data_IF_060094652763
#
_entry.id   IF_060094652763
#
_cell.length_a   1.000
_cell.length_b   1.000
_cell.length_c   1.000
_cell.angle_alpha   90.00
_cell.angle_beta   90.00
_cell.angle_gamma   90.00
#
_symmetry.space_group_name_H-M   'P 1'
#
loop_
_entity.id
_entity.type
_entity.pdbx_description
1 polymer ?
#
# COMPACT_ATOMS: atom_id res chain seq x y z
N UNK A 1 -32.87 2.52 58.20
CA UNK A 1 -33.18 4.04 59.10
C UNK A 1 -31.64 3.59 59.80
N UNK A 2 -30.54 4.95 59.37
CA UNK A 2 -29.29 5.12 59.94
C UNK A 2 -28.10 4.46 59.82
N UNK A 3 -27.38 4.64 59.31
CA UNK A 3 -25.65 5.01 58.98
C UNK A 3 -25.16 4.96 60.37
N UNK A 4 -23.54 4.90 60.26
CA UNK A 4 -22.50 4.72 60.47
C UNK A 4 -22.30 4.34 62.52
N UNK A 5 -20.77 4.63 62.49
CA UNK A 5 -19.61 4.69 62.42
C UNK A 5 -18.49 3.89 62.62
N UNK A 6 -17.35 4.15 62.30
CA UNK A 6 -16.43 3.54 62.73
C UNK A 6 -15.28 2.88 62.83
N UNK A 7 -14.05 3.28 62.16
CA UNK A 7 -12.36 3.48 62.10
C UNK A 7 -11.81 2.42 63.06
N UNK A 8 -10.66 1.65 62.34
CA UNK A 8 -9.53 2.14 62.09
C UNK A 8 -8.43 1.54 63.11
N UNK A 9 -7.64 0.89 62.82
CA UNK A 9 -6.48 0.88 63.37
C UNK A 9 -5.47 -0.16 62.84
N UNK A 10 -4.43 -0.40 62.10
CA UNK A 10 -3.04 -0.92 61.80
C UNK A 10 -2.54 -1.71 63.69
N UNK A 11 -1.77 -2.66 62.78
CA UNK A 11 -0.47 -3.24 63.60
C UNK A 11 -0.21 -4.76 63.53
N UNK A 12 0.47 -5.46 63.59
CA UNK A 12 2.29 -5.38 62.70
C UNK A 12 2.45 -6.88 62.41
N UNK A 13 3.77 -6.69 61.73
CA UNK A 13 4.24 -7.90 60.91
C UNK A 13 4.51 -9.04 62.01
N UNK A 14 4.29 -10.66 61.65
CA UNK A 14 5.38 -11.13 61.35
C UNK A 14 5.59 -12.60 60.73
N UNK A 15 6.73 -12.65 60.01
CA UNK A 15 7.04 -13.66 59.44
C UNK A 15 7.08 -15.28 59.83
N UNK A 16 6.31 -16.31 59.01
CA UNK A 16 7.25 -17.52 58.64
C UNK A 16 6.29 -18.03 57.81
N UNK A 17 7.06 -18.98 56.81
CA UNK A 17 6.79 -19.71 55.58
C UNK A 17 6.85 -21.20 56.20
N UNK A 18 5.62 -22.79 56.49
CA UNK A 18 6.47 -23.56 56.25
C UNK A 18 5.75 -24.42 55.18
N UNK A 19 6.27 -25.16 53.66
CA UNK A 19 5.91 -25.90 53.29
C UNK A 19 4.69 -27.02 53.71
N UNK A 20 3.91 -26.98 52.51
CA UNK A 20 2.88 -27.92 52.45
C UNK A 20 2.80 -28.51 50.88
N UNK A 21 3.66 -29.94 50.76
CA UNK A 21 3.75 -31.09 49.65
C UNK A 21 2.06 -31.43 49.64
N UNK A 22 1.98 -30.94 47.92
CA UNK A 22 0.82 -32.09 47.55
C UNK A 22 -0.48 -32.57 48.31
N UNK A 23 -1.89 -32.01 47.49
CA UNK A 23 -2.76 -32.93 47.01
C UNK A 23 -2.57 -32.78 45.74
N UNK A 24 -3.06 -33.51 45.00
CA UNK A 24 -3.32 -33.33 43.79
C UNK A 24 -4.93 -33.56 43.27
N UNK A 25 -5.00 -31.65 42.41
CA UNK A 25 -6.34 -31.52 41.59
C UNK A 25 -6.13 -31.66 40.71
N UNK A 26 -5.83 -32.79 39.68
CA UNK A 26 -5.69 -32.58 38.78
C UNK A 26 -7.54 -31.80 37.90
N UNK A 27 -7.07 -30.48 37.56
CA UNK A 27 -8.17 -29.89 36.43
C UNK A 27 -7.61 -30.21 35.47
N UNK A 28 -8.33 -31.12 34.39
CA UNK A 28 -8.23 -31.18 33.07
C UNK A 28 -8.12 -30.39 31.94
N UNK A 29 -7.31 -29.02 32.50
CA UNK A 29 -7.24 -27.80 31.79
C UNK A 29 -6.19 -28.03 30.63
N UNK A 30 -6.62 -28.62 29.87
CA UNK A 30 -5.98 -28.61 28.34
C UNK A 30 -5.61 -27.82 28.16
N UNK A 31 -4.39 -26.86 28.29
CA UNK A 31 -3.88 -25.76 27.83
C UNK A 31 -3.46 -26.36 26.40
N UNK A 32 -4.66 -26.06 24.88
CA UNK A 32 -4.85 -25.57 23.69
C UNK A 32 -3.00 -24.54 23.99
N UNK A 33 -2.46 -25.34 23.64
CA UNK A 33 -0.64 -24.62 22.81
C UNK A 33 -1.36 -23.70 21.86
N UNK A 34 -1.90 -22.85 21.47
CA UNK A 34 -2.00 -22.16 20.50
C UNK A 34 -0.52 -21.96 20.03
N UNK A 35 -0.67 -23.06 18.95
CA UNK A 35 0.95 -22.51 17.95
C UNK A 35 0.89 -21.39 17.67
N UNK A 36 1.71 -20.38 18.05
CA UNK A 36 1.76 -19.41 17.09
C UNK A 36 2.39 -19.96 16.08
N UNK A 37 1.78 -19.05 14.93
CA UNK A 37 1.65 -18.71 14.27
C UNK A 37 2.39 -17.34 13.31
N UNK A 38 3.77 -16.91 12.98
CA UNK A 38 3.92 -15.76 12.64
C UNK A 38 3.41 -15.39 11.61
N UNK A 39 2.95 -15.73 10.57
CA UNK A 39 2.36 -15.34 9.52
C UNK A 39 1.01 -15.27 9.98
N UNK A 40 0.16 -15.45 10.71
CA UNK A 40 -0.96 -14.97 10.84
C UNK A 40 -1.08 -13.65 11.45
N UNK A 41 0.31 -13.52 12.48
CA UNK A 41 0.25 -12.33 13.12
C UNK A 41 0.87 -11.10 11.91
N UNK A 42 1.54 -11.40 11.30
CA UNK A 42 2.04 -10.46 10.10
C UNK A 42 0.68 -10.10 9.61
N UNK A 43 -0.63 -10.67 9.32
CA UNK A 43 -1.44 -10.75 8.24
C UNK A 43 -2.48 -9.86 9.42
N UNK A 44 -2.45 -10.08 10.15
CA UNK A 44 -3.26 -9.49 11.55
C UNK A 44 -3.10 -8.05 11.63
N UNK A 45 -1.30 -7.88 11.85
CA UNK A 45 -0.76 -6.48 11.88
C UNK A 45 -1.24 -6.04 10.38
N UNK A 46 -0.96 -6.28 8.96
CA UNK A 46 -1.10 -5.67 8.29
C UNK A 46 -3.22 -5.37 7.65
N UNK A 47 -3.77 -6.53 8.49
CA UNK A 47 -4.79 -6.13 7.93
C UNK A 47 -5.78 -4.99 9.13
N UNK A 48 -5.21 -4.94 10.15
CA UNK A 48 -5.11 -3.32 11.23
C UNK A 48 -4.56 -2.22 10.19
N UNK A 49 -3.69 -2.23 9.85
CA UNK A 49 -3.27 -0.87 8.63
C UNK A 49 -3.75 -0.34 7.84
N UNK A 50 -4.01 -1.87 6.85
CA UNK A 50 -4.59 -1.77 5.76
C UNK A 50 -6.50 -1.13 5.65
N UNK A 51 -6.85 -1.31 6.67
CA UNK A 51 -8.50 -1.18 6.94
C UNK A 51 -8.85 -0.40 7.30
N UNK A 52 -9.78 0.53 6.47
CA UNK A 52 -9.95 1.92 6.69
C UNK A 52 -10.96 2.69 5.77
N UNK A 53 -11.70 3.96 5.66
CA UNK A 53 -11.49 4.58 4.67
C UNK A 53 -10.46 5.72 4.66
N UNK A 54 -10.34 5.65 3.35
CA UNK A 54 -8.84 6.51 2.43
C UNK A 54 -9.32 7.19 1.65
N UNK A 55 -9.44 8.46 1.90
CA UNK A 55 -9.69 9.96 1.06
C UNK A 55 -8.50 10.57 0.50
N UNK A 56 -8.56 10.95 -0.61
CA UNK A 56 -7.83 11.30 -1.12
C UNK A 56 -7.87 11.85 -3.17
N UNK A 57 -6.72 11.85 -3.93
CA UNK A 57 -6.77 12.10 -5.37
C UNK A 57 -5.87 10.64 -5.96
N UNK A 58 -6.45 10.78 -7.16
CA UNK A 58 -5.95 9.87 -8.26
C UNK A 58 -5.75 10.85 -9.46
N UNK A 59 -4.82 10.07 -10.36
CA UNK A 59 -4.27 10.96 -11.74
C UNK A 59 -3.84 9.59 -12.67
N UNK A 60 -4.06 9.78 -13.73
CA UNK A 60 -3.35 8.85 -14.74
C UNK A 60 -2.30 9.35 -15.32
N UNK A 61 -1.00 9.04 -15.65
CA UNK A 61 -0.11 9.78 -16.57
C UNK A 61 0.07 8.33 -17.32
N UNK A 62 1.24 8.99 -18.74
CA UNK A 62 1.84 8.44 -19.70
C UNK A 62 2.70 7.73 -19.15
N UNK A 63 2.98 6.62 -19.80
CA UNK A 63 4.37 5.66 -20.40
C UNK A 63 5.69 7.01 -19.74
N UNK A 64 5.13 7.94 -20.19
CA UNK A 64 6.38 8.84 -20.04
C UNK A 64 6.01 9.79 -18.94
N UNK A 65 5.44 9.79 -18.17
CA UNK A 65 4.90 10.55 -16.84
C UNK A 65 4.40 11.83 -16.89
N UNK A 66 3.93 11.74 -18.14
CA UNK A 66 3.19 13.05 -18.52
C UNK A 66 1.55 13.01 -18.13
N UNK A 67 1.23 13.72 -17.19
CA UNK A 67 -0.27 13.64 -16.97
C UNK A 67 -1.06 13.93 -17.54
N UNK A 68 -2.91 13.13 -17.59
CA UNK A 68 -3.50 13.13 -18.82
C UNK A 68 -4.78 13.72 -18.27
N UNK A 69 -5.36 14.65 -18.92
CA UNK A 69 -5.79 15.68 -18.25
C UNK A 69 -7.56 14.60 -18.67
N UNK A 70 -8.36 15.05 -17.69
CA UNK A 70 -9.95 14.64 -17.21
C UNK A 70 -10.23 14.78 -18.42
N UNK A 71 -11.28 14.06 -18.81
CA UNK A 71 -12.08 13.73 -19.91
C UNK A 71 -13.43 15.04 -20.13
N UNK A 72 -13.41 15.75 -20.76
CA UNK A 72 -14.63 17.10 -21.00
C UNK A 72 -15.97 16.59 -20.58
N UNK A 73 -16.20 15.39 -20.76
CA UNK A 73 -17.66 15.00 -20.40
C UNK A 73 -18.02 15.21 -19.07
N UNK A 74 -16.70 14.51 -18.24
CA UNK A 74 -16.69 14.53 -16.64
C UNK A 74 -16.35 16.11 -15.97
N UNK A 75 -15.83 17.00 -16.67
CA UNK A 75 -15.07 18.18 -16.08
C UNK A 75 -16.47 19.36 -16.36
N UNK A 76 -16.86 19.82 -15.31
CA UNK A 76 -17.91 20.88 -15.35
C UNK A 76 -17.40 21.85 -16.10
N UNK A 77 -18.62 22.88 -16.97
CA UNK A 77 -18.54 23.95 -18.10
C UNK A 77 -17.59 24.97 -17.89
N UNK A 78 -18.06 25.24 -16.30
CA UNK A 78 -17.19 26.92 -15.56
C UNK A 78 -15.89 26.26 -15.73
N UNK A 79 -15.07 25.01 -15.53
CA UNK A 79 -13.47 24.94 -15.20
C UNK A 79 -13.08 25.51 -16.97
N UNK A 80 -13.70 25.20 -17.72
CA UNK A 80 -13.26 25.56 -19.44
C UNK A 80 -13.50 27.17 -19.44
N UNK A 81 -14.63 27.74 -18.55
CA UNK A 81 -14.93 29.11 -18.76
C UNK A 81 -13.89 29.71 -18.10
N UNK A 82 -13.30 29.08 -17.50
CA UNK A 82 -12.00 29.42 -16.48
C UNK A 82 -10.53 29.36 -16.95
N UNK A 83 -10.17 28.09 -18.10
CA UNK A 83 -8.99 27.61 -18.86
C UNK A 83 -8.62 26.87 -18.10
N UNK A 84 -9.23 26.50 -16.97
CA UNK A 84 -8.63 25.72 -16.05
C UNK A 84 -8.99 24.03 -16.46
N UNK A 85 -7.31 23.45 -16.35
CA UNK A 85 -7.15 21.99 -16.97
C UNK A 85 -7.59 21.62 -15.45
N UNK A 86 -8.62 20.30 -15.91
CA UNK A 86 -8.51 19.16 -14.86
C UNK A 86 -7.61 17.76 -14.47
N UNK A 87 -6.66 17.48 -13.68
CA UNK A 87 -6.04 16.04 -14.18
C UNK A 87 -6.52 15.03 -12.55
N UNK A 88 -6.44 15.72 -11.50
CA UNK A 88 -6.92 14.80 -10.40
C UNK A 88 -8.78 14.38 -10.38
N UNK A 89 -8.87 13.06 -10.42
CA UNK A 89 -9.67 12.83 -9.80
C UNK A 89 -9.91 12.89 -7.95
N UNK A 90 -11.03 13.28 -7.12
CA UNK A 90 -11.40 12.85 -6.08
C UNK A 90 -11.72 11.61 -5.86
N UNK A 91 -11.18 10.78 -5.20
CA UNK A 91 -10.93 9.61 -4.60
C UNK A 91 -11.32 8.96 -3.26
N UNK A 92 -12.08 8.29 -2.98
CA UNK A 92 -12.41 7.11 -2.16
C UNK A 92 -11.99 5.85 -2.39
N UNK A 93 -11.26 5.10 -1.15
CA UNK A 93 -10.72 4.06 -0.96
C UNK A 93 -11.18 3.14 0.23
N UNK A 94 -12.31 2.57 0.55
CA UNK A 94 -12.64 2.16 1.66
C UNK A 94 -12.02 0.74 1.25
N UNK A 95 -11.43 0.06 2.42
CA UNK A 95 -10.52 -1.12 2.01
C UNK A 95 -10.59 -1.62 3.19
N UNK A 96 -10.92 -2.85 3.65
CA UNK A 96 -11.15 -4.09 5.02
C UNK A 96 -10.41 -5.14 4.20
N UNK A 97 -9.45 -5.88 5.14
CA UNK A 97 -8.86 -6.67 5.28
C UNK A 97 -9.28 -7.57 6.91
N UNK A 98 -9.73 -8.88 6.39
CA UNK A 98 -10.01 -9.72 7.56
C UNK A 98 -9.34 -10.41 8.35
N UNK A 99 -8.85 -9.60 9.54
CA UNK A 99 -7.41 -10.01 10.29
C UNK A 99 -7.37 -12.00 10.81
N UNK A 100 -8.38 -12.39 10.46
CA UNK A 100 -8.73 -13.92 10.71
C UNK A 100 -8.96 -15.00 9.39
N UNK A 101 -8.59 -13.94 8.26
CA UNK A 101 -9.41 -14.81 6.83
C UNK A 101 -8.16 -13.66 5.99
N UNK A 102 -7.30 -14.71 5.05
CA UNK A 102 -6.54 -13.86 4.34
C UNK A 102 -7.23 -13.06 3.13
N UNK A 103 -8.13 -12.46 3.37
CA UNK A 103 -8.88 -11.80 2.51
C UNK A 103 -8.81 -10.27 2.71
N UNK A 104 -8.55 -9.51 1.56
CA UNK A 104 -9.01 -7.98 1.66
C UNK A 104 -9.61 -7.79 0.40
N UNK A 105 -10.48 -6.57 0.90
CA UNK A 105 -11.18 -6.31 -0.31
C UNK A 105 -11.31 -4.38 -0.26
N UNK A 106 -11.37 -3.73 -1.38
CA UNK A 106 -11.61 -2.51 -1.56
C UNK A 106 -12.02 -2.16 -2.33
N UNK A 107 -12.49 -0.74 -2.77
CA UNK A 107 -13.15 -0.18 -4.25
C UNK A 107 -12.03 1.03 -3.98
N UNK A 108 -11.86 1.12 -5.53
CA UNK A 108 -11.61 2.35 -5.84
C UNK A 108 -12.57 3.67 -6.72
N UNK A 109 -13.26 4.39 -5.66
CA UNK A 109 -14.23 5.24 -6.03
C UNK A 109 -13.29 6.51 -6.38
N UNK A 110 -14.20 6.84 -7.86
CA UNK A 110 -13.69 8.46 -8.16
C UNK A 110 -15.16 9.13 -8.21
N UNK A 111 -15.21 10.26 -7.71
CA UNK A 111 -15.94 11.47 -7.39
C UNK A 111 -15.47 12.44 -8.72
N UNK A 112 -16.73 13.06 -9.18
CA UNK A 112 -17.25 14.08 -10.37
C UNK A 112 -16.14 15.44 -9.46
N UNK A 113 -15.79 15.98 -10.14
CA UNK A 113 -14.95 17.38 -9.73
C UNK A 113 -16.50 18.31 -10.19
N UNK A 114 -16.03 19.18 -8.50
CA UNK A 114 -17.53 20.07 -8.53
C UNK A 114 -16.81 21.61 -8.64
N UNK A 115 -17.37 22.84 -8.40
CA UNK A 115 -16.86 23.36 -8.04
C UNK A 115 -18.01 24.62 -7.49
N UNK A 116 -18.01 25.96 -6.96
CA UNK A 116 -18.98 26.60 -6.56
C UNK A 116 -19.63 25.45 -4.77
N UNK A 117 -20.80 26.19 -5.12
CA UNK A 117 -21.82 25.61 -3.58
C UNK A 117 -22.24 24.43 -3.39
N UNK A 118 -21.65 23.69 -4.96
CA UNK A 118 -21.91 22.19 -5.45
C UNK A 118 -21.06 21.60 -4.85
N UNK A 119 -19.58 22.32 -4.23
CA UNK A 119 -18.59 21.28 -3.74
C UNK A 119 -18.89 20.66 -2.88
N UNK A 120 -19.68 20.44 -1.64
CA UNK A 120 -20.27 19.93 -0.89
C UNK A 120 -21.44 18.72 -0.91
N UNK A 121 -21.53 18.70 -2.42
CA UNK A 121 -22.05 17.84 -3.10
C UNK A 121 -21.21 16.42 -3.85
N UNK A 122 -20.62 15.77 -3.04
CA UNK A 122 -19.96 14.54 -4.12
C UNK A 122 -21.13 13.71 -4.83
N UNK A 123 -20.58 13.42 -5.85
CA UNK A 123 -21.23 12.59 -7.27
C UNK A 123 -20.30 11.83 -7.32
N UNK A 124 -20.61 9.74 -7.17
CA UNK A 124 -19.60 8.75 -7.97
C UNK A 124 -19.85 8.89 -9.17
N UNK A 125 -18.66 9.06 -9.99
CA UNK A 125 -18.58 8.55 -11.07
C UNK A 125 -18.14 7.18 -11.69
N UNK A 126 -17.09 6.67 -11.02
CA UNK A 126 -17.03 5.06 -11.15
C UNK A 126 -16.84 4.68 -9.67
N UNK A 127 -17.06 3.20 -9.92
CA UNK A 127 -16.56 2.38 -8.44
C UNK A 127 -15.78 1.22 -9.24
N UNK A 128 -14.38 0.84 -8.89
CA UNK A 128 -13.75 -0.10 -9.46
C UNK A 128 -13.51 -1.61 -8.05
N UNK A 129 -14.49 -2.19 -7.88
CA UNK A 129 -13.97 -2.88 -6.64
C UNK A 129 -12.93 -4.13 -7.23
N UNK A 130 -12.44 -4.49 -5.99
CA UNK A 130 -11.31 -5.51 -5.40
C UNK A 130 -11.26 -6.24 -4.25
N UNK A 131 -10.97 -7.78 -4.78
CA UNK A 131 -11.10 -8.59 -3.78
C UNK A 131 -9.43 -9.60 -4.07
N UNK A 132 -9.33 -9.65 -2.84
CA UNK A 132 -7.63 -10.46 -2.91
C UNK A 132 -7.78 -11.14 -1.66
N UNK A 133 -7.92 -12.74 -2.37
CA UNK A 133 -7.81 -14.27 -1.74
C UNK A 133 -7.81 -15.22 -2.05
N UNK A 134 -7.48 -16.22 -2.11
CA UNK A 134 -7.81 -17.77 -3.00
C UNK A 134 -8.60 -17.94 -3.54
N UNK A 135 -8.53 -18.56 -4.84
CA UNK A 135 -9.27 -18.46 -5.98
C UNK A 135 -9.99 -17.45 -6.68
N UNK A 136 -9.57 -16.13 -6.01
CA UNK A 136 -10.26 -15.04 -6.92
C UNK A 136 -9.31 -14.58 -8.08
N UNK A 137 -10.31 -14.90 -9.27
CA UNK A 137 -9.86 -15.07 -10.81
C UNK A 137 -9.18 -13.75 -11.17
N UNK A 138 -8.07 -14.01 -11.91
CA UNK A 138 -7.21 -12.67 -12.57
C UNK A 138 -5.98 -12.30 -11.61
N UNK A 139 -6.43 -12.61 -9.73
CA UNK A 139 -4.94 -12.25 -9.13
C UNK A 139 -3.77 -13.36 -9.73
N UNK A 140 -2.57 -13.27 -9.59
CA UNK A 140 -1.33 -13.61 -10.44
C UNK A 140 -0.32 -13.96 -8.69
N UNK A 141 -0.60 -12.65 -8.73
CA UNK A 141 0.77 -12.82 -7.51
C UNK A 141 -0.14 -11.71 -6.29
N UNK A 142 0.33 -12.01 -4.98
CA UNK A 142 0.01 -10.86 -4.03
C UNK A 142 1.21 -11.04 -3.02
N UNK A 143 1.55 -9.87 -2.60
CA UNK A 143 3.02 -9.78 -1.17
C UNK A 143 2.07 -8.94 -0.46
N UNK A 144 2.55 -8.63 0.63
CA UNK A 144 2.12 -8.09 1.78
C UNK A 144 3.28 -7.53 3.41
N UNK A 145 3.19 -6.65 3.66
CA UNK A 145 3.69 -6.63 4.79
C UNK A 145 3.14 -6.04 6.19
N UNK A 146 3.76 -6.28 7.67
CA UNK A 146 2.90 -5.67 8.56
C UNK A 146 2.74 -4.57 8.64
N UNK A 147 3.56 -3.76 7.77
CA UNK A 147 3.16 -1.84 7.56
C UNK A 147 2.05 -1.98 7.14
N UNK A 148 1.35 -2.50 6.30
CA UNK A 148 0.03 -2.15 5.41
C UNK A 148 0.63 -2.43 4.23
N UNK A 149 2.19 -2.20 3.59
CA UNK A 149 2.34 -1.73 2.45
C UNK A 149 2.25 -3.60 1.46
N UNK A 150 1.64 -3.44 0.29
CA UNK A 150 1.76 -4.71 -0.85
C UNK A 150 1.72 -4.25 -2.26
N UNK A 151 2.08 -5.55 -2.32
CA UNK A 151 1.97 -5.42 -4.17
C UNK A 151 1.50 -6.88 -4.34
N UNK A 152 0.32 -6.07 -5.37
CA UNK A 152 -0.61 -6.83 -6.58
C UNK A 152 -0.29 -7.27 -8.12
N UNK A 153 -0.70 -8.34 -8.15
CA UNK A 153 -0.15 -8.46 -10.15
C UNK A 153 -1.70 -9.16 -10.34
N UNK A 154 -1.99 -8.02 -11.40
CA UNK A 154 -3.57 -8.57 -12.05
C UNK A 154 -3.51 -8.60 -13.18
N UNK A 155 -3.71 -10.26 -13.80
CA UNK A 155 -4.33 -10.30 -15.01
C UNK A 155 -4.91 -10.05 -15.66
N UNK A 156 -5.40 -9.04 -16.29
CA UNK A 156 -6.86 -8.47 -17.16
C UNK A 156 -6.55 -8.99 -18.64
N UNK A 157 -7.89 -8.76 -19.36
CA UNK A 157 -7.79 -9.29 -20.80
C UNK A 157 -6.91 -8.78 -21.36
N UNK A 158 -7.13 -9.20 -22.58
CA UNK A 158 -6.24 -8.67 -23.98
C UNK A 158 -4.27 -8.26 -23.40
N UNK A 159 -4.18 -9.61 -22.75
CA UNK A 159 -2.50 -9.41 -22.48
C UNK A 159 -2.34 -7.91 -21.28
N UNK A 160 -2.76 -7.72 -20.60
CA UNK A 160 -2.65 -6.90 -19.80
C UNK A 160 -2.70 -7.21 -19.21
N UNK A 161 -1.10 -6.72 -17.45
CA UNK A 161 -0.97 -6.65 -16.55
C UNK A 161 -1.13 -5.39 -16.01
N UNK A 162 -1.99 -5.56 -14.45
CA UNK A 162 -2.24 -4.29 -13.74
C UNK A 162 -0.95 -4.93 -12.45
N UNK A 163 0.46 -3.55 -12.28
CA UNK A 163 1.08 -4.15 -11.03
C UNK A 163 0.63 -2.74 -10.46
N UNK A 164 0.07 -3.13 -9.29
CA UNK A 164 -0.37 -1.85 -8.03
C UNK A 164 0.68 -2.60 -6.54
N UNK A 165 1.42 -1.32 -6.63
CA UNK A 165 2.53 -1.01 -5.52
C UNK A 165 1.44 0.12 -4.17
N UNK A 166 1.24 -0.45 -3.11
CA UNK A 166 0.74 0.51 -2.13
C UNK A 166 1.84 0.64 -1.39
N UNK A 167 2.15 1.62 -0.89
CA UNK A 167 3.25 2.25 0.34
C UNK A 167 2.61 2.85 1.37
N UNK A 168 3.08 2.07 2.31
CA UNK A 168 2.59 3.07 3.38
C UNK A 168 3.39 4.12 4.40
N UNK A 169 3.32 5.36 4.67
CA UNK A 169 4.64 6.38 5.24
C UNK A 169 4.88 5.87 6.72
N UNK A 170 6.19 5.49 6.87
CA UNK A 170 6.15 4.65 8.04
C UNK A 170 6.06 5.72 9.15
N UNK A 171 6.22 7.23 8.50
CA UNK A 171 6.72 8.16 10.06
C UNK A 171 4.97 8.04 10.54
N UNK A 172 4.33 8.37 10.09
CA UNK A 172 2.72 8.74 10.00
C UNK A 172 1.67 7.73 10.34
N UNK A 173 1.49 6.53 9.57
CA UNK A 173 0.84 5.33 9.14
C UNK A 173 -0.34 5.46 8.64
N UNK A 174 -1.01 7.03 8.50
CA UNK A 174 -2.05 7.40 8.15
C UNK A 174 -2.13 8.04 6.58
N UNK A 175 -0.76 8.12 5.82
CA UNK A 175 -0.54 8.75 4.42
C UNK A 175 0.02 7.11 3.29
N UNK A 176 -0.19 6.89 2.74
CA UNK A 176 -0.27 5.90 1.74
C UNK A 176 -0.24 6.50 0.01
N UNK A 177 0.85 5.82 -0.94
CA UNK A 177 0.46 6.10 -2.02
C UNK A 177 0.02 4.83 -2.78
N UNK A 178 -0.75 4.42 -3.74
CA UNK A 178 -0.94 3.60 -4.92
C UNK A 178 -0.38 3.72 -6.47
N UNK A 179 0.61 2.90 -6.69
CA UNK A 179 1.22 3.12 -7.55
C UNK A 179 0.15 1.92 -8.83
N UNK A 180 -0.27 2.25 -9.85
CA UNK A 180 -0.56 0.93 -10.70
C UNK A 180 0.30 1.22 -12.10
N UNK A 181 1.31 0.19 -12.53
CA UNK A 181 1.35 0.50 -13.75
C UNK A 181 0.56 -0.38 -14.52
N UNK A 182 0.23 0.12 -15.60
CA UNK A 182 -0.14 -0.62 -16.79
C UNK A 182 0.40 -1.47 -17.85
N UNK A 183 0.59 -2.81 -17.90
CA UNK A 183 1.73 -3.36 -18.58
C UNK A 183 1.45 -4.12 -19.73
N UNK A 184 1.45 -3.74 -20.71
CA UNK A 184 1.05 -4.83 -22.02
C UNK A 184 2.16 -6.18 -22.43
N UNK A 185 1.54 -7.38 -22.24
CA UNK A 185 2.17 -8.50 -22.45
C UNK A 185 2.16 -8.49 -24.00
N UNK A 186 3.31 -8.50 -25.07
CA UNK A 186 3.66 -8.58 -26.56
C UNK A 186 4.28 -9.91 -26.52
N UNK A 187 3.71 -10.92 -27.41
CA UNK A 187 4.27 -11.81 -27.63
C UNK A 187 4.33 -13.29 -26.87
N UNK A 188 3.89 -12.60 -25.49
CA UNK A 188 4.13 -13.73 -24.35
C UNK A 188 5.28 -13.24 -23.89
N UNK A 189 6.24 -12.23 -23.93
CA UNK A 189 7.53 -12.92 -23.54
C UNK A 189 7.84 -10.77 -23.21
N UNK A 190 6.91 -9.92 -23.95
CA UNK A 190 7.86 -8.37 -23.53
C UNK A 190 6.79 -7.50 -22.77
N UNK A 191 7.35 -7.12 -21.93
CA UNK A 191 6.63 -6.25 -21.08
C UNK A 191 6.48 -4.90 -21.97
N UNK A 192 5.53 -4.32 -22.30
CA UNK A 192 5.44 -2.68 -22.35
C UNK A 192 4.99 -1.96 -21.55
N UNK A 193 5.31 -0.89 -20.59
CA UNK A 193 4.31 -0.12 -19.99
C UNK A 193 3.78 0.76 -20.71
N UNK A 194 2.41 0.79 -21.13
CA UNK A 194 1.56 1.64 -21.53
C UNK A 194 1.18 3.31 -20.76
N UNK A 195 0.49 3.12 -19.37
CA UNK A 195 0.47 4.25 -18.35
C UNK A 195 0.46 3.68 -17.05
N UNK A 196 0.69 4.98 -16.48
CA UNK A 196 0.77 4.77 -14.46
C UNK A 196 -0.72 5.41 -14.26
N UNK A 197 -1.07 4.92 -12.97
CA UNK A 197 -2.38 5.69 -12.21
C UNK A 197 -1.87 5.53 -10.64
N UNK A 198 -1.95 6.83 -9.97
CA UNK A 198 -1.00 7.20 -9.05
C UNK A 198 -2.35 7.50 -8.07
N UNK A 199 -2.74 7.47 -6.79
CA UNK A 199 -3.38 7.57 -5.36
C UNK A 199 -2.92 7.53 -4.35
N UNK A 200 -2.51 9.28 -4.02
CA UNK A 200 -2.33 9.79 -3.06
C UNK A 200 -3.41 9.76 -1.79
N UNK A 201 -3.57 9.19 -0.99
CA UNK A 201 -4.99 8.78 0.00
C UNK A 201 -4.19 8.93 1.63
N UNK A 202 -4.91 9.42 2.43
CA UNK A 202 -4.69 9.51 3.88
C UNK A 202 -6.13 8.75 4.22
N UNK A 203 -5.84 8.38 5.99
CA UNK A 203 -6.69 7.61 6.79
C UNK A 203 -7.53 8.61 7.09
N UNK A 204 -8.40 8.82 6.90
CA UNK A 204 -10.59 9.44 7.08
C UNK A 204 -10.68 8.94 8.41
N UNK A 205 -10.67 7.56 8.35
CA UNK A 205 -12.06 6.83 9.48
C UNK A 205 -11.55 5.44 9.50
N UNK A 206 -12.47 4.91 10.44
CA UNK A 206 -12.56 3.22 9.95
C UNK A 206 -13.64 3.00 9.21
N UNK A 207 -13.17 1.89 8.64
CA UNK A 207 -14.55 0.91 7.45
C UNK A 207 -15.83 1.36 7.54
N UNK A 208 -16.16 1.87 6.43
CA UNK A 208 -17.89 2.08 6.27
C UNK A 208 -18.18 2.30 4.83
N UNK A 209 -17.23 0.82 4.20
CA UNK A 209 -17.57 0.51 2.88
C UNK A 209 -18.10 1.75 1.83
N UNK A 210 -17.81 2.69 2.18
CA UNK A 210 -17.62 4.48 1.14
C UNK A 210 -19.35 4.85 1.62
N UNK A 211 -19.89 4.32 2.75
CA UNK A 211 -21.22 5.19 2.96
C UNK A 211 -21.31 6.42 3.22
N UNK A 212 -20.24 6.97 3.44
CA UNK A 212 -19.80 8.31 3.58
C UNK A 212 -19.00 8.76 2.16
N UNK A 213 -19.72 10.15 1.29
CA UNK A 213 -18.74 10.55 0.96
C UNK A 213 -18.14 11.49 1.59
N UNK A 214 -16.73 11.45 1.03
CA UNK A 214 -15.48 12.81 1.69
C UNK A 214 -16.10 14.02 1.42
N UNK A 215 -16.45 14.90 2.33
CA UNK A 215 -16.46 16.49 1.92
C UNK A 215 -15.48 17.06 1.36
N UNK A 216 -15.67 18.20 0.74
CA UNK A 216 -14.28 19.41 0.25
C UNK A 216 -13.16 19.36 1.17
N UNK A 217 -12.90 18.90 2.79
CA UNK A 217 -12.22 19.33 3.55
C UNK A 217 -11.42 17.56 3.57
N UNK A 218 -10.80 17.69 1.99
CA UNK A 218 -9.66 16.35 2.62
C UNK A 218 -7.95 17.13 2.73
N UNK A 219 -7.24 16.47 3.32
CA UNK A 219 -6.13 17.27 3.95
C UNK A 219 -4.77 17.42 2.87
N UNK A 220 -4.78 16.79 1.63
CA UNK A 220 -4.22 17.02 0.22
C UNK A 220 -4.87 17.39 -0.41
N UNK A 221 -4.36 17.91 -1.75
CA UNK A 221 -4.43 18.55 -2.83
C UNK A 221 -4.46 17.86 -3.95
N UNK A 222 -4.78 17.80 -5.18
CA UNK A 222 -4.54 18.03 -6.88
C UNK A 222 -3.24 17.88 -6.36
N UNK A 223 -3.06 17.11 -7.44
CA UNK A 223 -1.35 17.27 -7.63
C UNK A 223 -0.58 16.49 -9.22
N UNK A 224 -1.53 16.28 -9.94
CA UNK A 224 -1.15 15.86 -11.09
C UNK A 224 -0.16 17.11 -12.08
N UNK A 225 -0.63 18.12 -11.93
CA UNK A 225 -0.38 19.18 -12.73
C UNK A 225 1.00 20.06 -11.78
N UNK A 226 1.33 19.46 -10.59
CA UNK A 226 2.80 20.23 -10.15
C UNK A 226 3.63 19.64 -10.65
N UNK A 227 5.04 19.91 -10.68
CA UNK A 227 6.31 19.82 -10.81
C UNK A 227 6.75 18.04 -10.73
N UNK A 228 6.96 17.57 -11.25
CA UNK A 228 7.79 15.95 -11.43
C UNK A 228 9.12 16.34 -9.93
N UNK A 229 9.22 15.39 -9.36
CA UNK A 229 10.51 15.70 -8.79
C UNK A 229 12.21 15.48 -10.40
N UNK A 230 13.19 15.58 -9.84
CA UNK A 230 14.04 15.89 -10.24
C UNK A 230 14.86 14.64 -10.57
N UNK A 231 15.74 14.49 -11.30
CA UNK A 231 16.21 12.96 -11.54
C UNK A 231 17.50 12.65 -10.30
N UNK A 232 18.61 13.36 -9.84
CA UNK A 232 19.44 13.65 -8.82
C UNK A 232 18.69 13.66 -7.51
N UNK A 233 17.47 13.81 -7.52
CA UNK A 233 16.56 13.08 -6.27
C UNK A 233 16.59 11.37 -5.86
N UNK A 234 16.19 10.81 -6.93
CA UNK A 234 16.53 9.80 -6.98
C UNK A 234 18.14 8.94 -7.37
N UNK A 235 19.28 9.75 -8.11
CA UNK A 235 20.14 9.30 -8.29
C UNK A 235 20.99 8.99 -7.48
N UNK A 236 21.77 8.07 -7.45
CA UNK A 236 23.01 7.84 -6.61
C UNK A 236 22.71 6.53 -6.03
N UNK A 237 23.66 5.73 -4.75
CA UNK A 237 23.24 4.57 -4.06
C UNK A 237 22.42 4.85 -3.16
N UNK A 238 21.82 3.50 -2.48
CA UNK A 238 20.98 3.86 -1.67
C UNK A 238 20.82 2.49 -0.90
N UNK A 239 20.80 2.30 0.65
CA UNK A 239 21.21 0.92 1.53
C UNK A 239 20.12 1.08 1.83
N UNK A 240 19.16 -0.48 2.11
CA UNK A 240 18.34 -0.41 2.84
C UNK A 240 17.80 -2.08 2.95
N UNK A 241 17.49 -2.34 4.16
CA UNK A 241 16.38 -3.44 4.33
C UNK A 241 15.49 -3.55 3.58
N UNK A 242 15.61 -4.88 2.49
CA UNK A 242 14.71 -5.12 1.71
C UNK A 242 13.80 -6.22 2.05
N UNK A 243 12.94 -6.14 2.35
CA UNK A 243 11.93 -7.63 2.46
C UNK A 243 11.28 -8.45 1.06
N UNK A 244 11.23 -9.50 0.70
CA UNK A 244 11.82 -10.59 -0.39
C UNK A 244 10.28 -11.54 -0.34
N UNK A 245 9.53 -11.70 -1.68
CA UNK A 245 8.68 -12.79 -1.54
C UNK A 245 8.98 -13.33 -2.79
N UNK A 246 9.54 -15.15 -2.87
CA UNK A 246 9.55 -15.67 -4.33
C UNK A 246 8.27 -16.13 -4.76
N UNK A 247 7.66 -15.91 -6.28
CA UNK A 247 6.72 -16.78 -6.74
C UNK A 247 7.29 -17.67 -7.82
N UNK A 248 8.43 -17.97 -7.77
CA UNK A 248 8.94 -19.06 -9.00
C UNK A 248 8.77 -20.21 -8.86
N UNK A 249 8.39 -20.74 -7.84
CA UNK A 249 7.80 -22.37 -7.56
C UNK A 249 6.72 -22.64 -7.95
N UNK A 250 6.48 -24.06 -8.40
CA UNK A 250 5.53 -24.13 -8.49
C UNK A 250 3.97 -24.63 -7.50
N UNK A 251 4.60 -24.56 -5.97
CA UNK A 251 4.18 -25.12 -5.05
C UNK A 251 3.85 -23.35 -4.12
N UNK A 252 4.40 -22.44 -4.37
CA UNK A 252 4.05 -21.27 -3.92
C UNK A 252 2.58 -20.64 -4.18
N UNK A 253 2.09 -20.70 -3.23
CA UNK A 253 0.77 -19.78 -3.44
C UNK A 253 1.03 -18.59 -3.81
N UNK A 254 -0.31 -18.01 -4.77
CA UNK A 254 -0.49 -16.75 -4.84
C UNK A 254 -0.46 -15.66 -3.90
N UNK A 255 -0.35 -15.65 -2.71
CA UNK A 255 -0.46 -15.01 -1.66
C UNK A 255 0.95 -15.41 -1.11
N UNK A 256 1.59 -14.58 -0.57
CA UNK A 256 3.21 -14.29 -0.04
C UNK A 256 2.80 -13.27 1.27
N UNK A 257 3.78 -13.66 2.32
CA UNK A 257 4.43 -12.40 3.21
C UNK A 257 6.08 -11.71 2.91
N UNK A 258 5.98 -10.55 2.72
CA UNK A 258 6.99 -10.21 2.71
C UNK A 258 8.28 -9.69 4.10
N UNK A 259 9.01 -11.02 3.89
CA UNK A 259 9.78 -11.27 5.48
C UNK A 259 11.37 -11.38 5.52
N UNK A 260 12.10 -11.80 4.35
CA UNK A 260 13.11 -12.05 4.08
C UNK A 260 13.86 -10.17 3.92
N UNK A 261 14.17 -10.00 5.06
CA UNK A 261 14.77 -8.71 5.34
C UNK A 261 16.18 -8.72 5.08
N UNK A 262 16.91 -8.56 3.77
CA UNK A 262 18.32 -8.01 3.16
C UNK A 262 18.78 -7.22 3.06
N UNK A 263 19.43 -6.86 3.58
CA UNK A 263 20.71 -5.44 3.69
C UNK A 263 20.77 -5.45 2.30
N UNK A 264 20.53 -4.50 1.46
CA UNK A 264 20.81 -4.16 -0.27
C UNK A 264 20.83 -3.51 -0.42
N UNK A 265 22.34 -2.91 -1.50
CA UNK A 265 22.58 -2.07 -2.14
C UNK A 265 21.78 -1.35 -3.36
N UNK A 266 21.37 -0.19 -3.72
CA UNK A 266 20.58 -0.42 -4.75
C UNK A 266 20.92 1.27 -5.50
N UNK A 267 21.51 1.07 -6.65
CA UNK A 267 22.11 2.10 -7.71
C UNK A 267 21.21 2.74 -8.68
N UNK A 268 21.06 3.71 -8.78
CA UNK A 268 20.13 4.61 -9.58
C UNK A 268 20.89 5.42 -10.03
N UNK A 269 20.68 5.34 -11.34
CA UNK A 269 21.27 6.83 -12.77
C UNK A 269 20.48 8.00 -12.62
N UNK A 270 19.09 7.48 -12.31
CA UNK A 270 17.91 8.67 -12.45
C UNK A 270 17.58 8.82 -14.01
N UNK A 271 18.18 9.16 -14.56
CA UNK A 271 17.68 9.35 -16.30
C UNK A 271 16.95 8.29 -16.83
N UNK A 272 17.42 6.67 -16.52
CA UNK A 272 15.99 5.88 -17.08
C UNK A 272 14.73 5.50 -15.96
N UNK A 273 14.55 6.55 -15.27
CA UNK A 273 13.20 6.55 -14.16
C UNK A 273 11.96 7.83 -14.91
N UNK A 274 10.71 6.99 -14.58
CA UNK A 274 9.82 7.98 -14.84
C UNK A 274 9.76 8.52 -13.88
N UNK A 275 9.72 9.98 -13.80
CA UNK A 275 9.66 11.15 -12.74
C UNK A 275 8.04 11.44 -12.21
N UNK A 276 7.71 11.69 -11.32
CA UNK A 276 6.33 11.81 -11.33
C UNK A 276 6.57 13.09 -10.22
N UNK A 277 5.32 13.47 -10.04
CA UNK A 277 4.90 14.22 -8.78
C UNK A 277 5.06 13.56 -7.40
N UNK A 278 4.87 14.42 -6.61
CA UNK A 278 4.71 14.11 -5.23
C UNK A 278 5.68 13.21 -4.97
N UNK A 279 7.08 13.49 -5.34
CA UNK A 279 8.38 12.59 -5.18
C UNK A 279 8.59 11.08 -4.88
N UNK A 280 7.67 11.17 -6.45
CA UNK A 280 7.39 9.42 -7.01
C UNK A 280 7.96 9.00 -8.24
N UNK A 281 8.57 7.97 -8.51
CA UNK A 281 9.11 7.22 -9.80
C UNK A 281 8.53 6.43 -10.09
N UNK A 282 9.14 5.58 -10.85
CA UNK A 282 8.49 4.52 -11.54
C UNK A 282 9.53 4.45 -12.89
N UNK A 283 9.91 2.76 -13.34
CA UNK A 283 10.57 2.21 -13.94
C UNK A 283 10.12 1.02 -13.94
N UNK A 284 10.04 0.37 -15.52
CA UNK A 284 10.32 -0.50 -15.75
C UNK A 284 10.75 -0.94 -16.92
N UNK A 285 12.18 -2.24 -16.82
CA UNK A 285 13.77 -2.40 -17.10
C UNK A 285 13.89 -3.79 -17.60
N UNK A 286 14.36 -3.53 -18.61
CA UNK A 286 14.86 -5.25 -19.14
C UNK A 286 16.32 -5.88 -18.38
N UNK A 287 16.58 -6.66 -17.51
CA UNK A 287 17.44 -7.52 -16.99
C UNK A 287 18.88 -7.72 -18.37
N UNK A 288 19.83 -8.10 -17.70
CA UNK A 288 20.91 -8.33 -18.21
C UNK A 288 20.65 -9.92 -18.94
N UNK A 289 19.94 -10.60 -17.67
CA UNK A 289 19.77 -11.78 -17.95
C UNK A 289 18.76 -12.32 -19.02
N UNK A 290 17.39 -11.31 -19.38
CA UNK A 290 16.38 -10.98 -20.11
C UNK A 290 14.95 -11.21 -19.14
N UNK A 291 15.22 -11.08 -17.97
CA UNK A 291 13.85 -10.86 -17.43
C UNK A 291 13.75 -9.04 -17.45
N UNK A 292 12.33 -8.50 -16.79
CA UNK A 292 12.33 -7.40 -16.96
C UNK A 292 11.83 -7.40 -14.84
N UNK A 293 12.22 -6.34 -14.67
CA UNK A 293 12.33 -5.14 -13.08
C UNK A 293 11.07 -4.15 -13.59
N UNK A 294 10.19 -4.32 -12.60
CA UNK A 294 9.11 -2.91 -12.62
C UNK A 294 9.62 -2.14 -10.98
N UNK A 295 9.95 -0.95 -11.01
CA UNK A 295 10.37 -0.51 -9.79
C UNK A 295 9.15 0.69 -9.49
N UNK A 296 8.70 0.84 -8.77
CA UNK A 296 7.83 1.63 -8.00
C UNK A 296 8.80 2.42 -6.78
N UNK A 297 8.77 3.89 -6.81
CA UNK A 297 9.18 4.31 -5.28
C UNK A 297 9.44 5.69 -5.14
N UNK A 298 9.18 5.79 -3.70
CA UNK A 298 8.69 7.19 -3.17
C UNK A 298 9.62 7.59 -2.03
N UNK A 299 9.98 8.88 -2.74
CA UNK A 299 11.00 10.07 -1.59
C UNK A 299 10.37 10.34 -0.41
N UNK A 300 10.92 10.33 0.67
CA UNK A 300 10.36 10.77 2.31
C UNK A 300 11.37 11.74 1.93
N UNK A 301 11.02 12.23 3.59
CA UNK A 301 12.22 13.50 4.17
C UNK A 301 12.88 12.53 4.16
N UNK A 302 13.93 13.26 4.78
CA UNK A 302 15.41 12.89 5.43
C UNK A 302 16.44 12.05 4.53
N UNK A 303 16.02 12.09 3.59
CA UNK A 303 16.65 11.08 1.94
C UNK A 303 16.22 9.75 2.28
N UNK A 304 15.37 9.37 3.11
CA UNK A 304 15.15 7.88 2.65
C UNK A 304 13.72 7.60 1.78
N UNK A 305 13.63 6.63 1.14
CA UNK A 305 13.27 6.16 0.15
C UNK A 305 12.23 4.72 0.59
N UNK A 306 10.71 4.30 0.26
CA UNK A 306 10.42 3.25 -0.36
C UNK A 306 10.54 2.78 -1.27
N UNK A 307 11.13 1.88 -2.13
CA UNK A 307 10.70 1.03 -3.05
C UNK A 307 10.37 -0.20 -3.11
N UNK A 308 9.06 -0.26 -4.14
CA UNK A 308 8.53 -1.21 -4.20
C UNK A 308 8.82 -2.22 -5.90
N UNK A 309 8.74 -3.41 -5.58
CA UNK A 309 9.55 -3.72 -7.12
C UNK A 309 8.72 -5.50 -7.25
N UNK A 310 8.85 -5.38 -8.80
CA UNK A 310 8.19 -6.64 -8.94
C UNK A 310 9.44 -7.09 -10.01
N UNK A 311 10.08 -8.85 -10.08
CA UNK A 311 11.10 -9.08 -10.83
C UNK A 311 9.46 -9.84 -11.91
N UNK A 312 9.96 -9.92 -13.45
CA UNK A 312 9.20 -10.82 -13.89
C UNK A 312 10.26 -11.58 -15.04
N UNK A 313 9.95 -12.75 -15.01
CA UNK A 313 10.31 -13.75 -16.06
C UNK A 313 10.17 -13.68 -17.48
N UNK A 314 11.19 -14.27 -17.99
CA UNK A 314 11.54 -13.83 -19.54
C UNK A 314 9.52 -14.55 -20.19
N UNK A 315 8.52 -14.84 -19.57
CA UNK A 315 6.88 -15.23 -20.19
C UNK A 315 6.83 -14.82 -19.24
N UNK A 316 6.83 -13.50 -19.02
CA UNK A 316 6.30 -12.14 -17.83
C UNK A 316 5.25 -12.83 -17.10
N UNK A 317 5.82 -13.52 -15.98
CA UNK A 317 5.30 -13.87 -14.73
C UNK A 317 6.04 -13.66 -13.82
N UNK A 318 5.42 -13.23 -12.74
CA UNK A 318 6.02 -13.02 -11.44
C UNK A 318 6.79 -14.16 -10.66
N UNK A 319 8.01 -13.68 -10.45
CA UNK A 319 8.80 -14.38 -9.57
C UNK A 319 9.57 -13.68 -8.48
N UNK A 320 9.63 -12.97 -8.11
CA UNK A 320 9.82 -11.94 -7.23
C UNK A 320 9.15 -10.49 -6.77
N UNK A 321 8.59 -10.32 -5.46
CA UNK A 321 8.69 -9.35 -5.32
C UNK A 321 8.87 -9.02 -4.15
N UNK A 322 9.33 -7.14 -3.88
CA UNK A 322 9.96 -6.26 -3.19
C UNK A 322 9.65 -5.34 -2.19
N UNK A 323 9.96 -4.82 -1.17
CA UNK A 323 9.89 -3.20 -0.73
C UNK A 323 10.82 -3.07 0.36
N UNK A 324 11.70 -2.17 -0.06
CA UNK A 324 12.67 -2.05 0.70
C UNK A 324 12.54 -0.38 1.38
N UNK A 325 13.26 -0.31 2.59
CA UNK A 325 12.97 0.80 2.82
C UNK A 325 14.45 1.07 3.22
N UNK A 326 14.78 1.98 2.07
CA UNK A 326 16.10 2.63 2.06
C UNK A 326 16.57 4.08 2.47
N UNK A 327 17.92 4.42 2.74
CA UNK A 327 18.67 5.69 3.17
C UNK A 327 19.42 6.01 1.65
N UNK A 328 19.61 6.94 1.37
CA UNK A 328 20.82 7.30 0.70
C UNK A 328 22.10 7.14 0.87
N UNK A 329 23.00 6.57 0.56
CA UNK A 329 24.72 5.75 1.15
C UNK A 329 24.90 7.60 0.83
N UNK A 330 25.66 8.46 1.88
CA UNK A 330 26.90 9.70 1.79
C UNK A 330 27.83 9.17 1.07
N UNK A 331 27.96 9.64 -0.58
CA UNK A 331 29.22 9.59 -1.47
C UNK A 331 30.35 10.03 0.08
N UNK A 332 31.26 8.93 -0.13
CA UNK A 332 32.21 9.23 0.31
C UNK A 332 33.06 10.23 -0.61
N UNK A 333 33.45 11.61 -0.01
CA UNK A 333 34.03 12.55 -0.29
C UNK A 333 35.50 12.22 -1.02
#
# INVERSE_FOLDING_TARGET
MRAVNQNAEEATLETDSPIRKTDSYQDGRTTTSTVWDPSIEAWSQFARRVSGEWDGFGADFSNEGKAIELPESVVPETYREWEVKVFDWQTQCPTLAEPDERLLQYKSIQLLPTVGCEADAATQYSVDERKVGEGISGLTAFAYQSSGSYVAVWQKKDNILELECCMFNPQDCESRVRVIQFIHVLNNTELVLQGIRVFREQWYGPFRNGDQLGGCAIRDSAFASTAPMIASDVAGIWKGSTAVASFSTSNTGIFQELFDEKVQDSVRDGDSNILLPKQLWCSLKQTKEGETLSEVGWLLDHGQAITSSCLFSKTAKPQEISIALETRALEYA
#
